data_IF_953560469238
#
_entry.id   IF_953560469238
#
_cell.length_a   1.000
_cell.length_b   1.000
_cell.length_c   1.000
_cell.angle_alpha   90.00
_cell.angle_beta   90.00
_cell.angle_gamma   90.00
#
_symmetry.space_group_name_H-M   'P 1'
#
loop_
_entity.id
_entity.type
_entity.pdbx_description
1 polymer ?
#
# COMPACT_ATOMS: atom_id res chain seq x y z
N UNK A 1 3.78 19.28 19.89
CA UNK A 1 3.38 19.31 18.42
C UNK A 1 3.43 18.15 17.49
N UNK A 2 4.65 17.07 18.43
CA UNK A 2 5.59 16.02 18.10
C UNK A 2 3.99 14.80 17.54
N UNK A 3 3.39 14.47 18.71
CA UNK A 3 2.70 13.53 18.52
C UNK A 3 1.52 13.68 17.36
N UNK A 4 0.75 14.85 17.19
CA UNK A 4 0.18 15.46 16.15
C UNK A 4 0.69 14.81 14.86
N UNK A 5 1.88 15.85 14.55
CA UNK A 5 2.82 14.97 13.55
C UNK A 5 2.67 13.54 13.25
N UNK A 6 3.55 12.98 14.04
CA UNK A 6 3.18 11.23 14.04
C UNK A 6 2.31 10.73 13.58
N UNK A 7 0.98 11.20 14.24
CA UNK A 7 -0.67 10.99 13.76
C UNK A 7 -1.17 11.28 12.28
N UNK A 8 -0.75 12.13 12.28
CA UNK A 8 -1.08 13.03 10.60
C UNK A 8 0.17 12.07 9.89
N UNK A 9 1.35 11.71 10.07
CA UNK A 9 2.10 10.67 9.01
C UNK A 9 1.43 9.77 8.42
N UNK A 10 0.64 9.55 10.02
CA UNK A 10 1.02 7.70 9.52
C UNK A 10 -0.79 7.67 8.75
N UNK A 11 -1.49 8.61 9.01
CA UNK A 11 -2.89 8.53 8.23
C UNK A 11 -2.81 9.02 6.89
N UNK A 12 -1.65 9.87 6.28
CA UNK A 12 -1.19 10.37 5.12
C UNK A 12 -0.41 9.29 4.58
N UNK A 13 0.30 8.43 5.57
CA UNK A 13 0.99 6.82 4.48
C UNK A 13 -0.49 5.95 4.60
N UNK A 14 -1.05 5.98 5.04
CA UNK A 14 -1.89 5.00 4.99
C UNK A 14 -3.16 5.44 3.65
N UNK A 15 -3.52 6.62 3.53
CA UNK A 15 -4.02 7.33 2.49
C UNK A 15 -3.43 7.02 1.60
N UNK A 16 -2.29 7.25 1.13
CA UNK A 16 -1.02 7.16 0.22
C UNK A 16 -0.95 5.55 -0.39
N UNK A 17 -1.13 4.64 0.52
CA UNK A 17 -0.80 3.52 0.35
C UNK A 17 -2.44 3.08 -0.52
N UNK A 18 -3.01 3.22 0.04
CA UNK A 18 -4.56 3.34 -0.65
C UNK A 18 -5.20 3.79 -1.91
N UNK A 19 -4.59 4.81 -1.99
CA UNK A 19 -4.82 5.91 -3.53
C UNK A 19 -4.12 5.17 -4.47
N UNK A 20 -2.87 5.17 -4.04
CA UNK A 20 -1.66 3.99 -5.14
C UNK A 20 -2.12 2.77 -5.21
N UNK A 21 -2.06 2.03 -4.78
CA UNK A 21 -2.43 0.66 -5.09
C UNK A 21 -3.55 0.62 -5.70
N UNK A 22 -5.09 0.74 -5.20
CA UNK A 22 -6.87 1.15 -5.62
C UNK A 22 -6.79 1.69 -6.89
N UNK A 23 -6.16 2.56 -7.14
CA UNK A 23 -5.48 3.36 -8.47
C UNK A 23 -4.86 2.68 -9.69
N UNK A 24 -3.82 1.84 -9.60
CA UNK A 24 -3.42 1.45 -9.94
C UNK A 24 -3.64 -0.34 -10.55
N UNK A 25 -3.98 -0.75 -9.74
CA UNK A 25 -5.23 -1.83 -9.49
C UNK A 25 -6.16 -1.64 -10.27
N UNK A 26 -7.01 -0.09 -10.43
CA UNK A 26 -8.49 -0.16 -11.32
C UNK A 26 -7.73 0.09 -12.93
N UNK A 27 -6.40 0.74 -13.14
CA UNK A 27 -6.38 0.94 -14.34
C UNK A 27 -5.71 -0.19 -15.09
N UNK A 28 -4.88 -1.40 -13.89
CA UNK A 28 -4.76 -2.32 -14.50
C UNK A 28 -5.34 -3.81 -14.80
N UNK A 29 -6.71 -3.54 -13.65
CA UNK A 29 -7.85 -4.26 -14.33
C UNK A 29 -8.70 -3.44 -16.00
N UNK A 30 -8.65 -2.52 -15.42
CA UNK A 30 -9.54 -1.69 -16.81
C UNK A 30 -8.52 -2.40 -18.05
N UNK A 31 -7.30 -2.04 -18.21
CA UNK A 31 -6.04 -2.81 -19.50
C UNK A 31 -5.84 -3.95 -19.49
N UNK A 32 -6.09 -5.04 -18.85
CA UNK A 32 -6.13 -6.40 -18.50
C UNK A 32 -7.53 -6.72 -19.70
N UNK A 33 -8.42 -6.44 -19.00
CA UNK A 33 -10.57 -6.19 -19.52
C UNK A 33 -10.56 -5.90 -20.99
N UNK A 34 -10.03 -4.78 -21.16
CA UNK A 34 -10.52 -3.68 -22.37
C UNK A 34 -11.95 -3.25 -22.15
N UNK A 35 -12.65 -3.68 -20.50
CA UNK A 35 -13.56 -3.21 -20.46
C UNK A 35 -13.53 -1.57 -20.17
N UNK A 36 -14.93 -0.91 -20.31
CA UNK A 36 -15.31 0.40 -20.09
C UNK A 36 -15.42 0.61 -18.36
N UNK A 37 -14.87 1.63 -18.23
CA UNK A 37 -14.69 1.99 -16.80
C UNK A 37 -16.14 1.90 -16.26
N UNK A 38 -17.57 2.24 -16.38
CA UNK A 38 -18.07 2.35 -16.04
C UNK A 38 -19.25 1.00 -15.88
N UNK A 39 -18.99 0.34 -16.96
CA UNK A 39 -18.77 -1.42 -17.15
C UNK A 39 -18.28 -2.06 -15.45
N UNK A 40 -17.04 -1.83 -14.93
CA UNK A 40 -15.98 -2.38 -13.74
C UNK A 40 -16.53 -1.75 -12.98
N UNK A 41 -17.14 -0.32 -12.68
CA UNK A 41 -17.73 0.09 -11.51
C UNK A 41 -19.21 -0.43 -11.20
N UNK A 42 -19.98 -1.21 -11.91
CA UNK A 42 -21.45 -1.04 -11.87
C UNK A 42 -21.88 -2.71 -11.53
N UNK A 43 -20.52 -3.31 -12.09
CA UNK A 43 -20.62 -4.87 -11.86
C UNK A 43 -19.09 -5.64 -11.27
N UNK A 44 -20.18 -5.45 -10.10
CA UNK A 44 -18.72 -5.79 -9.18
C UNK A 44 -18.13 -7.52 -8.74
N UNK A 45 -19.14 -8.35 -9.43
CA UNK A 45 -18.45 -9.45 -9.70
C UNK A 45 -17.56 -9.84 -11.05
N UNK A 46 -18.35 -8.64 -12.11
CA UNK A 46 -17.23 -8.86 -13.06
C UNK A 46 -16.03 -8.40 -13.10
N UNK A 47 -15.62 -7.19 -12.27
CA UNK A 47 -14.80 -6.94 -11.49
C UNK A 47 -13.85 -7.74 -10.87
N UNK A 48 -14.33 -8.42 -10.35
CA UNK A 48 -13.30 -9.28 -9.03
C UNK A 48 -12.93 -10.44 -9.85
N UNK A 49 -13.42 -10.68 -10.82
CA UNK A 49 -13.28 -12.18 -11.82
C UNK A 49 -12.20 -11.86 -12.40
N UNK A 50 -11.98 -10.53 -13.23
CA UNK A 50 -10.67 -10.51 -13.93
C UNK A 50 -9.62 -9.39 -12.63
N UNK A 51 -10.08 -8.87 -11.80
CA UNK A 51 -8.97 -8.80 -10.56
C UNK A 51 -8.53 -9.88 -10.00
N UNK A 52 -8.93 -10.97 -9.94
CA UNK A 52 -8.60 -11.95 -9.66
C UNK A 52 -7.71 -13.27 -10.63
N UNK A 53 -7.35 -12.86 -11.89
CA UNK A 53 -6.98 -13.13 -12.85
C UNK A 53 -4.87 -13.47 -12.62
N UNK A 54 -4.50 -14.47 -13.02
CA UNK A 54 -2.69 -14.04 -12.88
C UNK A 54 -2.35 -12.97 -12.92
N UNK A 55 -2.25 -12.18 -14.22
CA UNK A 55 -2.26 -11.35 -14.44
C UNK A 55 -2.14 -10.54 -13.78
N UNK A 56 -3.33 -9.99 -13.08
CA UNK A 56 -3.67 -8.39 -12.29
C UNK A 56 -2.85 -8.99 -11.03
N UNK A 57 -2.99 -10.38 -10.46
CA UNK A 57 -2.58 -10.63 -9.20
C UNK A 57 -0.98 -10.82 -9.43
N UNK A 58 -0.18 -10.66 -10.11
CA UNK A 58 1.31 -10.69 -10.32
C UNK A 58 1.60 -8.84 -10.54
N UNK A 59 0.95 -8.48 -11.03
CA UNK A 59 1.58 -6.61 -10.98
C UNK A 59 0.52 -6.17 -9.87
N UNK A 60 -0.36 -6.81 -9.32
CA UNK A 60 -0.43 -6.36 -7.29
C UNK A 60 0.58 -6.69 -6.53
N UNK A 61 1.67 -7.90 -6.84
CA UNK A 61 2.53 -7.64 -5.97
C UNK A 61 3.57 -6.59 -6.27
N UNK A 62 3.54 -5.86 -7.69
CA UNK A 62 4.46 -5.16 -7.60
C UNK A 62 3.95 -3.67 -7.31
N UNK A 63 2.94 -3.18 -7.44
CA UNK A 63 1.99 -1.91 -7.26
C UNK A 63 2.01 -2.01 -5.50
N UNK A 64 1.39 -3.02 -4.90
CA UNK A 64 1.61 -3.06 -3.56
C UNK A 64 2.88 -2.40 -3.13
N UNK A 65 3.89 -3.35 -3.30
CA UNK A 65 5.63 -2.70 -2.74
C UNK A 65 5.65 -1.33 -2.92
N UNK A 66 5.25 -1.09 -4.27
CA UNK A 66 5.24 0.85 -4.75
C UNK A 66 4.54 1.05 -3.61
N UNK A 67 3.02 1.16 -3.74
CA UNK A 67 2.22 2.07 -2.65
C UNK A 67 2.90 2.10 -1.25
N UNK A 68 3.43 0.39 -1.00
CA UNK A 68 4.00 1.00 0.49
C UNK A 68 5.67 1.64 0.59
N UNK A 69 6.03 1.54 -0.34
CA UNK A 69 6.92 2.57 -0.28
C UNK A 69 7.11 3.91 -0.63
N UNK A 70 5.73 4.26 -1.50
CA UNK A 70 4.89 5.45 -0.97
C UNK A 70 5.06 5.99 0.32
N UNK A 71 3.87 5.18 0.60
CA UNK A 71 3.40 5.50 2.21
C UNK A 71 4.44 5.65 2.85
N UNK A 72 5.71 4.86 3.44
CA UNK A 72 6.39 5.05 3.98
C UNK A 72 7.41 6.11 3.93
N UNK A 73 7.35 6.15 2.33
CA UNK A 73 8.28 7.69 2.48
C UNK A 73 7.87 8.84 3.42
N UNK A 74 6.46 8.80 2.66
CA UNK A 74 5.67 9.93 3.13
C UNK A 74 5.53 10.70 4.52
N UNK A 75 5.30 9.08 5.24
CA UNK A 75 5.31 9.07 6.79
C UNK A 75 5.99 9.35 7.44
N UNK A 76 7.20 9.01 6.89
CA UNK A 76 8.27 9.11 7.66
C UNK A 76 9.15 10.99 7.58
N UNK A 77 8.37 11.60 6.24
CA UNK A 77 8.84 12.58 5.54
C UNK A 77 7.98 13.61 6.94
N UNK A 78 6.86 13.17 6.85
CA UNK A 78 5.74 13.75 7.94
C UNK A 78 6.01 13.97 9.44
N UNK A 79 6.41 13.15 9.91
CA UNK A 79 6.30 12.92 11.50
C UNK A 79 8.11 13.22 11.75
N UNK A 80 9.00 13.79 11.20
CA UNK A 80 10.16 14.11 11.48
C UNK A 80 10.63 13.68 12.35
N UNK A 81 10.49 14.44 13.28
CA UNK A 81 10.77 14.03 15.06
C UNK A 81 10.99 12.66 15.56
N UNK A 82 9.62 11.38 15.31
CA UNK A 82 9.86 10.24 15.43
C UNK A 82 9.67 9.28 14.13
N UNK A 83 10.45 9.36 12.60
CA UNK A 83 10.14 8.56 11.92
C UNK A 83 9.94 7.38 12.04
N UNK A 84 10.84 6.66 12.65
CA UNK A 84 10.89 5.38 13.11
C UNK A 84 9.43 5.01 13.55
N UNK A 85 9.44 5.49 15.10
CA UNK A 85 7.68 4.84 15.63
C UNK A 85 6.37 5.17 14.67
N UNK A 86 6.47 6.45 13.73
CA UNK A 86 5.36 6.27 12.77
C UNK A 86 5.37 5.25 11.99
N UNK A 87 6.54 4.89 11.56
CA UNK A 87 6.56 3.23 10.22
C UNK A 87 6.04 1.85 11.03
N UNK A 88 6.67 1.97 12.35
CA UNK A 88 6.39 1.04 13.06
C UNK A 88 4.59 0.49 13.45
N UNK A 89 4.15 1.54 13.66
CA UNK A 89 2.91 1.94 13.65
C UNK A 89 2.05 2.13 12.10
N UNK A 90 2.63 2.55 11.15
CA UNK A 90 2.20 2.21 10.28
C UNK A 90 1.83 0.86 9.52
N UNK A 91 3.15 -0.04 9.67
CA UNK A 91 3.19 -1.24 9.29
C UNK A 91 2.40 -1.95 10.26
N UNK A 92 2.52 -1.73 11.24
CA UNK A 92 1.56 -2.87 12.48
C UNK A 92 0.10 -2.41 12.13
N UNK A 93 -0.41 -1.57 11.78
CA UNK A 93 -1.88 -1.24 10.88
C UNK A 93 -2.29 -1.79 10.28
N UNK A 94 -0.93 -1.61 9.13
CA UNK A 94 -1.27 -2.35 7.55
C UNK A 94 -1.68 -4.31 7.85
N UNK A 95 -0.63 -4.47 8.67
CA UNK A 95 -0.73 -5.87 8.87
C UNK A 95 -1.87 -6.48 9.73
N UNK A 96 -2.18 -5.63 10.61
CA UNK A 96 -3.44 -5.93 11.26
C UNK A 96 -4.57 -5.73 10.11
N UNK A 97 -4.76 -4.82 9.57
CA UNK A 97 -5.77 -4.56 8.21
C UNK A 97 -6.15 -5.29 7.33
N UNK A 98 -5.15 -5.95 6.60
CA UNK A 98 -4.63 -7.03 5.70
C UNK A 98 -5.11 -8.25 6.39
N UNK A 99 -4.36 -8.74 7.57
CA UNK A 99 -4.75 -10.24 8.05
C UNK A 99 -6.39 -10.60 8.22
N UNK A 100 -7.07 -9.07 9.06
CA UNK A 100 -8.21 -8.80 9.05
C UNK A 100 -9.54 -9.80 8.06
N UNK A 101 -9.06 -8.25 6.86
CA UNK A 101 -8.92 -8.35 5.17
C UNK A 101 -9.19 -9.96 4.60
N UNK A 102 -8.35 -10.20 4.84
CA UNK A 102 -7.95 -11.91 4.12
C UNK A 102 -8.30 -13.03 5.09
N UNK A 103 -8.25 -13.04 6.12
CA UNK A 103 -8.83 -14.26 7.01
C UNK A 103 -9.88 -14.03 7.78
N UNK A 104 -10.55 -13.13 7.80
CA UNK A 104 -12.00 -12.72 9.13
C UNK A 104 -12.96 -11.80 8.21
N UNK A 105 -13.06 -11.19 7.28
CA UNK A 105 -13.98 -10.26 6.31
C UNK A 105 -14.71 -11.15 5.62
N UNK A 106 -15.18 -10.33 4.89
CA UNK A 106 -15.59 -10.74 3.48
C UNK A 106 -14.99 -10.91 2.40
N UNK A 107 -13.76 -10.26 2.32
CA UNK A 107 -13.47 -10.28 1.54
C UNK A 107 -11.72 -11.23 1.53
N UNK A 108 -12.44 -12.29 2.22
CA UNK A 108 -11.11 -12.91 2.53
C UNK A 108 -12.05 -14.55 1.35
N UNK A 109 -12.96 -13.95 0.54
CA UNK A 109 -13.77 -14.91 -0.30
C UNK A 109 -13.03 -14.45 -1.81
N UNK A 110 -12.87 -13.19 -1.68
CA UNK A 110 -12.20 -12.24 -2.86
C UNK A 110 -10.97 -12.46 -3.65
N UNK A 111 -10.42 -13.99 -3.12
CA UNK A 111 -9.23 -13.63 -3.47
C UNK A 111 -8.28 -15.42 -3.15
N UNK A 112 -7.40 -15.89 -3.79
CA UNK A 112 -6.50 -16.42 -3.52
C UNK A 112 -5.90 -16.32 -1.86
N UNK A 113 -5.65 -17.44 -1.10
CA UNK A 113 -4.85 -17.26 0.33
C UNK A 113 -3.77 -16.79 0.49
N UNK A 114 -3.00 -17.83 -0.49
CA UNK A 114 -1.43 -17.18 -0.83
C UNK A 114 -1.11 -15.78 -1.43
N UNK A 115 -2.18 -15.10 -1.74
CA UNK A 115 -2.18 -13.35 -2.29
C UNK A 115 -2.02 -12.25 -0.90
N UNK A 116 -3.10 -12.86 0.03
CA UNK A 116 -3.37 -12.57 1.27
C UNK A 116 -1.75 -12.35 2.19
N UNK A 117 -1.04 -13.67 2.54
CA UNK A 117 -0.11 -13.71 2.80
C UNK A 117 1.23 -12.83 2.02
N UNK A 118 1.35 -12.92 0.44
CA UNK A 118 2.24 -12.03 0.09
C UNK A 118 1.92 -10.40 0.55
N UNK A 119 0.71 -10.22 0.48
CA UNK A 119 0.62 -9.01 0.99
C UNK A 119 0.88 -8.23 2.00
N UNK A 120 0.58 -9.05 2.97
CA UNK A 120 1.06 -9.47 4.83
C UNK A 120 2.89 -9.00 4.29
N UNK A 121 3.39 -9.89 3.93
CA UNK A 121 4.67 -9.22 3.88
C UNK A 121 4.99 -8.04 3.02
N UNK A 122 4.54 -8.05 1.74
CA UNK A 122 5.29 -7.13 0.76
C UNK A 122 5.01 -5.75 1.22
N UNK A 123 3.89 -5.37 1.71
CA UNK A 123 3.35 -3.61 1.89
C UNK A 123 4.34 -3.70 3.32
N UNK A 124 4.35 -3.79 4.16
CA UNK A 124 5.40 -3.78 5.38
C UNK A 124 6.97 -3.53 4.94
N UNK A 125 7.50 -4.76 3.91
CA UNK A 125 8.39 -4.58 3.78
C UNK A 125 8.58 -3.19 2.51
N UNK A 126 8.01 -2.76 2.03
CA UNK A 126 7.55 -1.82 1.04
C UNK A 126 7.46 -0.14 1.87
N UNK A 127 6.72 -0.25 2.60
CA UNK A 127 6.75 1.19 3.89
C UNK A 127 8.72 1.35 4.54
N UNK A 128 8.94 0.04 5.45
CA UNK A 128 10.50 0.25 5.28
C UNK A 128 11.43 0.74 4.73
N UNK A 129 10.80 0.14 3.17
CA UNK A 129 12.16 0.86 1.71
C UNK A 129 12.10 2.29 1.94
N UNK A 130 10.43 2.74 1.84
CA UNK A 130 10.00 4.31 1.62
C UNK A 130 10.94 5.18 2.33
N UNK A 131 10.61 4.32 4.32
CA UNK A 131 11.73 5.01 4.82
C UNK A 131 12.98 5.23 4.80
N UNK A 132 14.33 4.02 4.40
CA UNK A 132 15.25 4.07 3.85
C UNK A 132 15.71 4.99 3.29
N UNK A 133 14.66 5.12 1.80
CA UNK A 133 15.17 6.13 1.08
C UNK A 133 15.43 7.30 1.54
N UNK A 134 13.97 8.06 2.32
CA UNK A 134 14.29 9.43 2.87
C UNK A 134 15.20 9.94 3.98
N UNK A 135 15.81 8.70 4.30
CA UNK A 135 17.00 8.60 5.19
C UNK A 135 18.32 8.96 4.89
N UNK A 136 18.46 8.17 3.69
CA UNK A 136 19.48 8.30 2.28
C UNK A 136 19.57 9.69 1.89
N UNK A 137 18.42 10.04 1.51
CA UNK A 137 18.53 11.68 1.03
C UNK A 137 18.66 12.61 1.62
N UNK A 138 18.52 12.67 2.70
CA UNK A 138 18.87 13.51 4.21
C UNK A 138 19.98 13.82 4.79
N UNK A 139 20.72 12.16 4.72
CA UNK A 139 22.61 11.97 4.42
C UNK A 139 23.07 12.67 3.43
N UNK A 140 22.84 12.56 2.16
CA UNK A 140 23.46 12.85 1.02
C UNK A 140 23.06 14.26 0.81
N UNK A 141 22.19 15.16 1.19
CA UNK A 141 21.99 16.49 1.65
C UNK A 141 23.10 17.26 2.45
N UNK A 142 23.32 16.67 3.72
CA UNK A 142 24.36 16.95 4.67
C UNK A 142 25.62 17.09 4.41
N UNK A 143 25.93 16.30 3.51
CA UNK A 143 27.53 16.00 2.85
C UNK A 143 27.45 16.83 2.11
N UNK A 144 26.52 17.39 1.74
CA UNK A 144 26.93 18.52 0.31
C UNK A 144 26.96 20.37 0.95
N UNK A 145 26.41 20.54 2.12
CA UNK A 145 26.94 21.65 2.96
C UNK A 145 28.10 21.68 3.58
#
# INVERSE_FOLDING_TARGET
>A
MTVLRLIIGVFIGLIAITLVAESIEFVTVKIISGKKFTELTTNETGYFEVRNTTGVLFFKVIYSLLAGTIGGFLTSRISSEKPQLAIFLLMGIQVISLIWAGFFSELSQTGPIWMWIYLIVIIPLGIFFGHIILLKMNNALQQSV
#
